data_IF_020259996136
#
_entry.id   IF_020259996136
#
_cell.length_a   1.000
_cell.length_b   1.000
_cell.length_c   1.000
_cell.angle_alpha   90.00
_cell.angle_beta   90.00
_cell.angle_gamma   90.00
#
_symmetry.space_group_name_H-M   'P 1'
#
loop_
_entity.id
_entity.type
_entity.pdbx_description
1 polymer ?
#
# COMPACT_ATOMS: atom_id res chain seq x y z
N UNK A 1 22.57 -33.38 -31.20
CA UNK A 1 22.97 -32.42 -31.27
C UNK A 1 21.75 -31.58 -30.70
N UNK A 2 21.67 -31.12 -29.39
CA UNK A 2 20.65 -30.64 -29.12
C UNK A 2 21.30 -29.51 -28.00
N UNK A 3 21.33 -28.14 -27.97
CA UNK A 3 21.86 -26.97 -27.86
C UNK A 3 21.13 -26.85 -26.58
N UNK A 4 21.71 -26.77 -25.28
CA UNK A 4 21.22 -25.96 -24.13
C UNK A 4 20.93 -24.52 -24.06
N UNK A 5 19.70 -24.03 -24.11
CA UNK A 5 19.53 -22.52 -24.02
C UNK A 5 19.78 -21.70 -22.74
N UNK A 6 20.60 -21.16 -22.33
CA UNK A 6 20.94 -20.59 -20.56
C UNK A 6 20.09 -19.87 -20.30
N UNK A 7 19.61 -20.55 -18.93
CA UNK A 7 18.37 -19.33 -18.59
C UNK A 7 19.31 -18.28 -18.27
N UNK A 8 18.96 -17.08 -18.59
CA UNK A 8 19.48 -16.00 -18.20
C UNK A 8 19.04 -15.66 -16.74
N UNK A 9 19.14 -15.64 -15.43
CA UNK A 9 18.47 -15.21 -14.61
C UNK A 9 18.70 -13.97 -14.23
N UNK A 10 17.83 -13.01 -14.66
CA UNK A 10 17.42 -12.14 -14.28
C UNK A 10 17.76 -11.83 -12.91
N UNK A 11 19.17 -11.45 -12.15
CA UNK A 11 19.37 -10.31 -10.74
C UNK A 11 18.90 -9.42 -11.25
N UNK A 12 17.37 -9.63 -10.60
CA UNK A 12 16.92 -8.31 -10.08
C UNK A 12 17.58 -7.92 -8.97
N UNK A 13 18.42 -6.52 -9.43
CA UNK A 13 19.31 -5.95 -8.37
C UNK A 13 18.01 -5.25 -7.36
N UNK A 14 17.97 -5.71 -6.42
CA UNK A 14 17.26 -5.04 -4.90
C UNK A 14 18.18 -3.95 -4.58
N UNK A 15 17.72 -2.83 -5.38
CA UNK A 15 18.29 -1.42 -4.53
C UNK A 15 17.76 -1.27 -3.41
N UNK A 16 18.68 -1.45 -2.30
CA UNK A 16 17.75 -0.51 -0.74
C UNK A 16 17.89 0.90 -0.95
N UNK A 17 17.27 0.90 -1.28
CA UNK A 17 16.93 2.67 -1.11
C UNK A 17 16.93 2.84 0.50
N UNK A 18 18.01 3.09 1.14
CA UNK A 18 18.42 3.86 2.41
C UNK A 18 17.57 5.36 1.77
N UNK A 19 16.73 5.76 1.87
CA UNK A 19 15.83 6.64 1.78
C UNK A 19 16.77 7.61 3.02
N UNK A 20 16.36 8.70 2.99
CA UNK A 20 16.42 9.65 4.33
C UNK A 20 15.18 9.63 5.05
N UNK A 21 14.61 8.49 5.26
CA UNK A 21 13.20 8.29 6.08
C UNK A 21 13.65 8.59 7.36
N UNK A 22 14.97 8.88 8.13
CA UNK A 22 15.12 8.86 9.24
C UNK A 22 15.14 7.48 9.71
N UNK A 23 14.65 7.50 10.99
CA UNK A 23 15.00 5.95 11.47
C UNK A 23 13.53 4.82 11.08
N UNK A 24 13.24 4.48 9.96
CA UNK A 24 12.38 3.58 9.43
C UNK A 24 13.07 2.97 8.35
N UNK A 25 13.28 1.51 8.31
CA UNK A 25 13.28 0.47 7.19
C UNK A 25 12.20 -0.01 6.33
N UNK A 26 12.19 0.95 5.59
CA UNK A 26 11.66 0.74 3.84
C UNK A 26 11.58 -0.19 3.31
N UNK A 27 10.89 -1.12 2.47
CA UNK A 27 10.92 -1.96 1.36
C UNK A 27 9.64 -2.20 0.89
N UNK A 28 9.78 -1.60 -0.50
CA UNK A 28 8.30 -2.16 -1.43
C UNK A 28 8.59 -2.87 -2.48
N UNK A 29 8.01 -3.99 -2.96
CA UNK A 29 8.08 -5.13 -4.48
C UNK A 29 6.34 -4.75 -5.21
N UNK A 30 7.06 -5.04 -6.31
CA UNK A 30 5.59 -5.21 -6.86
C UNK A 30 5.46 -6.57 -6.92
N UNK A 31 4.19 -6.71 -6.53
CA UNK A 31 3.70 -8.20 -6.72
C UNK A 31 2.37 -8.78 -7.21
N UNK A 32 2.06 -9.61 -7.15
CA UNK A 32 0.67 -10.10 -8.15
C UNK A 32 0.56 -9.98 -9.40
N UNK A 33 -0.57 -10.01 -10.33
CA UNK A 33 -0.38 -10.11 -11.57
C UNK A 33 -0.79 -8.95 -12.18
N UNK A 34 -0.86 -7.46 -11.65
CA UNK A 34 -1.32 -6.17 -11.76
C UNK A 34 0.04 -5.42 -10.67
N UNK A 35 1.14 -5.92 -10.10
CA UNK A 35 2.22 -5.04 -9.72
C UNK A 35 1.72 -4.27 -8.84
N UNK A 36 0.90 -5.14 -7.57
CA UNK A 36 0.54 -3.69 -6.56
C UNK A 36 1.82 -3.57 -5.70
N UNK A 37 2.33 -2.61 -4.99
CA UNK A 37 3.38 -2.21 -4.57
C UNK A 37 3.61 -2.91 -3.11
N UNK A 38 3.38 -3.86 -2.91
CA UNK A 38 3.23 -4.74 -1.47
C UNK A 38 4.78 -3.95 -0.37
N UNK A 39 4.32 -3.40 0.89
CA UNK A 39 5.11 -2.74 1.36
C UNK A 39 5.56 -2.79 2.46
N UNK A 40 6.67 -3.24 2.80
CA UNK A 40 7.41 -3.77 4.31
C UNK A 40 7.77 -2.36 4.89
N UNK A 41 7.31 -1.88 6.44
CA UNK A 41 8.08 -0.81 7.17
C UNK A 41 8.38 -1.50 8.33
N UNK A 42 9.70 -1.11 9.12
CA UNK A 42 10.02 -1.98 10.07
C UNK A 42 11.08 -0.88 10.76
N UNK A 43 11.25 -1.13 12.31
CA UNK A 43 11.68 -0.30 12.66
C UNK A 43 12.97 -0.68 12.68
N UNK A 44 13.84 0.01 12.75
CA UNK A 44 15.59 -0.48 12.90
C UNK A 44 15.94 -0.84 14.53
N UNK A 45 15.04 -0.41 15.33
CA UNK A 45 15.74 -0.89 16.43
C UNK A 45 14.96 -2.29 17.42
N UNK A 46 13.77 -2.50 17.23
CA UNK A 46 13.42 -3.53 17.14
C UNK A 46 12.97 -4.36 16.47
N UNK A 47 12.86 -4.76 15.15
CA UNK A 47 12.82 -5.22 13.34
C UNK A 47 11.05 -5.51 13.54
N UNK A 48 10.49 -4.86 14.48
CA UNK A 48 8.80 -4.81 14.46
C UNK A 48 8.93 -4.44 12.87
N UNK A 49 7.76 -5.04 11.98
CA UNK A 49 7.20 -4.69 10.91
C UNK A 49 5.82 -4.37 10.77
N UNK A 50 5.16 -3.70 10.00
CA UNK A 50 3.92 -3.74 9.43
C UNK A 50 3.98 -4.14 7.65
N UNK A 51 3.67 -5.01 7.33
CA UNK A 51 3.51 -5.23 5.72
C UNK A 51 2.14 -4.50 5.20
N UNK A 52 2.45 -3.57 4.09
CA UNK A 52 0.71 -3.14 3.60
C UNK A 52 0.74 -3.63 2.68
N UNK A 53 -0.37 -4.28 1.81
CA UNK A 53 -0.84 -4.56 0.87
C UNK A 53 -0.14 -5.81 0.16
N UNK A 54 -0.18 -6.85 1.03
CA UNK A 54 0.34 -8.07 0.35
C UNK A 54 -0.41 -8.90 -0.83
N UNK A 55 -0.63 -8.20 -1.91
CA UNK A 55 -0.74 -8.47 -3.62
C UNK A 55 -1.09 -9.76 -3.92
N UNK A 56 0.55 -10.55 -3.53
CA UNK A 56 0.41 -12.00 -4.86
C UNK A 56 2.31 -12.06 -3.73
N UNK A 57 2.53 -12.96 -4.63
CA UNK A 57 3.91 -13.43 -4.80
C UNK A 57 4.45 -13.62 -3.01
N UNK A 58 4.08 -14.38 -2.27
CA UNK A 58 4.07 -14.66 -0.84
C UNK A 58 5.05 -14.77 -0.53
N UNK A 59 6.01 -15.68 -1.40
CA UNK A 59 7.28 -16.33 -1.20
C UNK A 59 8.65 -15.38 -1.12
N UNK A 60 8.04 -14.33 -2.28
CA UNK A 60 9.16 -13.07 -2.49
C UNK A 60 8.93 -12.15 -1.31
N UNK A 61 7.70 -12.05 -0.86
CA UNK A 61 6.87 -11.13 0.56
C UNK A 61 8.50 -11.78 1.66
N UNK A 62 8.01 -12.99 1.88
CA UNK A 62 8.42 -13.88 2.74
C UNK A 62 10.42 -13.69 2.61
N UNK A 63 10.89 -13.69 1.55
CA UNK A 63 12.27 -13.56 1.21
C UNK A 63 12.99 -12.35 2.04
N UNK A 64 12.25 -11.09 1.25
CA UNK A 64 11.95 -9.46 1.93
C UNK A 64 12.30 -9.84 3.17
N UNK A 65 11.34 -9.95 3.73
CA UNK A 65 11.15 -9.87 5.50
C UNK A 65 12.28 -10.91 5.77
N UNK A 66 12.91 -11.61 5.45
CA UNK A 66 13.82 -12.44 5.88
C UNK A 66 15.62 -11.72 5.61
N UNK A 67 15.42 -11.00 4.88
CA UNK A 67 16.59 -10.03 4.49
C UNK A 67 16.85 -9.04 5.29
N UNK A 68 15.64 -8.36 5.50
CA UNK A 68 15.13 -7.53 6.57
C UNK A 68 15.56 -7.63 7.93
N UNK A 69 15.23 -8.84 8.24
CA UNK A 69 15.26 -9.65 9.43
C UNK A 69 14.26 -9.15 10.23
N UNK A 70 13.00 -8.95 9.39
CA UNK A 70 11.56 -8.06 10.19
C UNK A 70 10.84 -9.03 10.57
N UNK A 71 10.35 -9.10 11.99
CA UNK A 71 9.19 -9.56 12.31
C UNK A 71 7.77 -9.06 12.33
N UNK A 72 7.45 -9.65 11.76
CA UNK A 72 5.55 -8.79 11.02
C UNK A 72 5.21 -8.75 12.52
N UNK A 73 4.37 -7.79 12.82
CA UNK A 73 3.11 -8.09 13.95
C UNK A 73 1.97 -7.12 13.03
N UNK A 74 2.08 -6.72 12.31
CA UNK A 74 0.30 -6.61 11.67
C UNK A 74 0.72 -6.55 10.33
N UNK A 75 -0.54 -7.11 9.24
CA UNK A 75 -0.81 -7.29 7.76
C UNK A 75 -1.85 -6.19 7.89
N UNK A 76 -1.41 -5.20 6.90
CA UNK A 76 -2.86 -3.49 6.98
C UNK A 76 -3.04 -3.95 5.53
N UNK A 77 -4.03 -3.95 5.29
CA UNK A 77 -4.68 -3.33 4.01
C UNK A 77 -4.99 -1.56 3.67
N UNK A 78 -5.17 -1.55 3.25
CA UNK A 78 -5.18 -0.34 2.19
C UNK A 78 -6.40 -0.20 1.96
N UNK A 79 -7.01 -0.98 0.87
CA UNK A 79 -8.26 -1.31 0.71
C UNK A 79 -8.82 -2.92 0.22
N UNK A 80 -9.61 -3.05 -0.02
CA UNK A 80 -10.38 -4.35 -0.36
C UNK A 80 -10.23 -5.17 -1.71
N UNK A 81 -9.52 -4.46 -2.88
CA UNK A 81 -9.67 -5.17 -3.87
C UNK A 81 -8.22 -6.04 -4.47
N UNK A 82 -8.86 -7.03 -5.02
CA UNK A 82 -8.32 -8.65 -5.09
C UNK A 82 -6.83 -8.58 -5.36
N UNK A 83 -5.91 -7.86 -5.85
CA UNK A 83 -4.99 -7.27 -6.01
C UNK A 83 -3.75 -7.15 -4.66
N UNK A 84 -4.57 -6.06 -4.19
CA UNK A 84 -3.70 -5.63 -2.43
C UNK A 84 -4.01 -6.84 -1.47
N UNK A 85 -4.57 -7.92 -1.77
CA UNK A 85 -4.97 -9.28 -0.98
C UNK A 85 -4.94 -10.41 -1.47
N UNK A 86 -4.09 -10.71 -2.64
CA UNK A 86 -3.71 -12.08 -3.19
C UNK A 86 -3.01 -13.01 -2.15
N UNK A 87 -1.70 -12.31 -1.58
CA UNK A 87 -0.81 -13.24 -1.11
C UNK A 87 -1.61 -13.19 0.35
N UNK A 88 -2.28 -12.48 0.96
CA UNK A 88 -2.64 -12.38 2.61
C UNK A 88 -2.63 -13.52 3.26
N UNK A 89 -3.13 -14.55 2.67
CA UNK A 89 -3.07 -15.93 2.90
C UNK A 89 -2.09 -16.79 3.98
N UNK A 90 -0.93 -16.42 2.57
CA UNK A 90 0.16 -17.31 2.29
C UNK A 90 0.80 -16.30 3.05
N UNK A 91 1.17 -15.20 3.58
CA UNK A 91 1.84 -14.31 4.47
C UNK A 91 1.47 -14.47 5.52
N UNK A 92 -0.08 -14.21 5.85
CA UNK A 92 -0.56 -14.39 7.54
C UNK A 92 0.23 -15.63 8.11
N UNK A 93 -0.24 -16.81 7.16
CA UNK A 93 -0.02 -18.10 7.52
C UNK A 93 0.76 -18.25 8.19
N UNK A 94 2.50 -17.87 7.41
CA UNK A 94 3.71 -17.60 7.51
C UNK A 94 4.41 -17.00 8.58
N UNK A 95 3.52 -15.50 9.22
CA UNK A 95 3.92 -14.77 10.04
C UNK A 95 3.17 -15.00 11.46
N UNK A 96 2.00 -15.32 11.47
CA UNK A 96 1.31 -15.24 12.25
C UNK A 96 0.53 -13.95 12.64
N UNK A 97 0.49 -13.03 11.72
CA UNK A 97 0.74 -11.70 12.20
C UNK A 97 -0.89 -11.00 12.17
N UNK A 98 -1.53 -10.67 12.90
CA UNK A 98 -2.82 -10.32 12.90
C UNK A 98 -3.09 -8.90 11.51
N UNK A 99 -4.27 -8.99 10.97
CA UNK A 99 -4.90 -8.70 9.66
C UNK A 99 -5.94 -7.47 10.17
N UNK A 100 -5.63 -6.24 9.38
CA UNK A 100 -6.47 -5.37 9.59
C UNK A 100 -6.27 -4.70 8.22
N UNK A 101 -8.32 -4.54 8.12
CA UNK A 101 -8.87 -3.86 7.23
C UNK A 101 -9.68 -2.28 7.45
N UNK A 102 -10.29 -1.67 6.98
CA UNK A 102 -11.50 -0.79 7.27
C UNK A 102 -12.67 -1.23 7.31
N UNK A 103 -13.46 -1.33 7.82
CA UNK A 103 -15.31 -1.83 7.90
C UNK A 103 -15.79 -1.64 6.63
N UNK A 104 -15.90 -0.50 5.93
CA UNK A 104 -16.51 0.07 4.66
C UNK A 104 -15.99 -1.63 3.73
N UNK A 105 -15.09 -1.74 3.82
CA UNK A 105 -14.24 -2.97 2.46
C UNK A 105 -14.42 -3.93 3.26
N UNK A 106 -14.78 -4.57 3.98
CA UNK A 106 -15.11 -5.54 4.59
C UNK A 106 -15.24 -6.96 3.35
N UNK A 107 -16.90 -6.30 2.71
CA UNK A 107 -17.33 -7.54 2.17
C UNK A 107 -16.91 -7.18 0.51
N UNK A 108 -16.09 -5.98 0.58
CA UNK A 108 -14.92 -6.32 -0.76
C UNK A 108 -13.59 -7.05 -0.72
N UNK A 109 -13.05 -7.33 0.51
CA UNK A 109 -11.83 -7.76 1.27
C UNK A 109 -12.50 -9.18 1.15
N UNK A 110 -13.94 -9.87 1.92
CA UNK A 110 -14.46 -11.32 1.34
C UNK A 110 -14.83 -12.07 -0.10
N UNK A 111 -15.07 -10.86 -0.50
CA UNK A 111 -15.11 -10.96 -2.02
C UNK A 111 -14.10 -11.68 -2.77
N UNK A 112 -13.24 -11.75 -2.08
CA UNK A 112 -11.80 -11.63 -3.07
C UNK A 112 -12.31 -13.05 -3.89
N UNK A 113 -12.55 -14.02 -3.97
CA UNK A 113 -12.73 -15.48 -5.00
C UNK A 113 -13.46 -15.00 -6.16
N UNK A 114 -14.94 -13.86 -5.12
CA UNK A 114 -15.60 -13.24 -6.62
C UNK A 114 -14.41 -12.68 -7.54
N UNK A 115 -14.17 -11.29 -6.92
CA UNK A 115 -12.88 -10.42 -7.56
C UNK A 115 -12.27 -11.33 -8.58
N UNK A 116 -11.47 -12.24 -8.29
CA UNK A 116 -10.30 -12.44 -8.59
C UNK A 116 -10.70 -13.58 -9.97
N UNK A 117 -12.09 -14.34 -10.10
CA UNK A 117 -12.74 -14.46 -11.19
C UNK A 117 -13.02 -13.67 -12.25
N UNK A 118 -12.95 -12.31 -12.22
CA UNK A 118 -13.36 -11.39 -13.40
C UNK A 118 -11.49 -11.25 -14.47
N UNK A 119 -10.67 -11.65 -13.74
CA UNK A 119 -9.41 -11.94 -14.40
C UNK A 119 -8.32 -13.28 -14.44
N UNK A 120 -9.87 -13.74 -14.75
CA UNK A 120 -8.95 -15.94 -14.83
C UNK A 120 -8.76 -16.17 -13.96
N UNK A 121 -8.77 -15.71 -12.27
CA UNK A 121 -7.61 -16.28 -11.47
C UNK A 121 -8.78 -16.76 -10.66
N UNK A 122 -7.90 -17.73 -10.01
CA UNK A 122 -8.40 -18.38 -8.80
C UNK A 122 -7.96 -18.39 -7.29
N UNK A 123 -8.67 -17.31 -6.28
CA UNK A 123 -8.31 -17.38 -4.58
C UNK A 123 -8.80 -17.65 -3.62
N UNK A 124 -8.37 -18.53 -3.02
CA UNK A 124 -9.35 -18.91 -1.60
C UNK A 124 -10.04 -17.87 -1.16
N UNK A 125 -10.78 -17.83 0.13
CA UNK A 125 -11.44 -16.67 0.92
C UNK A 125 -10.00 -16.63 1.31
N UNK A 126 -10.07 -15.10 2.21
CA UNK A 126 -8.77 -14.57 2.70
C UNK A 126 -9.57 -15.13 4.16
N UNK A 127 -8.24 -14.95 5.22
CA UNK A 127 -8.24 -15.15 6.64
C UNK A 127 -9.63 -13.84 7.08
N UNK A 128 -10.10 -14.40 8.05
CA UNK A 128 -11.13 -13.11 8.51
C UNK A 128 -9.44 -12.17 9.47
N UNK A 129 -10.27 -10.75 9.23
CA UNK A 129 -9.64 -9.73 9.85
C UNK A 129 -9.30 -9.67 11.29
N UNK A 130 -8.36 -9.79 12.22
CA UNK A 130 -8.71 -9.39 13.58
C UNK A 130 -8.52 -8.31 14.09
N UNK A 131 -8.23 -7.32 13.34
CA UNK A 131 -8.49 -5.66 13.50
C UNK A 131 -9.64 -5.24 12.45
N UNK A 132 -10.76 -4.32 12.81
CA UNK A 132 -11.27 -3.64 12.11
C UNK A 132 -10.91 -2.02 12.18
N UNK A 133 -10.42 -1.10 10.96
CA UNK A 133 -9.95 -0.10 11.17
C UNK A 133 -11.77 1.06 10.79
N UNK A 134 -11.34 2.10 11.09
CA UNK A 134 -12.76 2.98 11.31
C UNK A 134 -12.01 4.44 10.63
N UNK A 135 -11.03 4.57 10.53
CA UNK A 135 -9.73 5.69 10.28
C UNK A 135 -9.33 6.70 11.58
N UNK A 136 -8.68 7.09 12.07
CA UNK A 136 -8.26 7.87 13.42
C UNK A 136 -7.28 7.02 14.34
N UNK A 137 -7.33 5.78 13.81
CA UNK A 137 -6.31 4.92 14.51
C UNK A 137 -4.99 4.89 14.60
N UNK A 138 -3.75 4.88 15.58
CA UNK A 138 -2.53 4.66 15.36
C UNK A 138 -2.14 3.02 15.83
N UNK A 139 -1.54 2.83 14.36
CA UNK A 139 -1.01 1.67 14.87
C UNK A 139 0.30 1.45 14.94
N UNK A 140 1.10 1.07 16.13
CA UNK A 140 2.22 0.90 16.78
C UNK A 140 3.06 -0.24 16.12
N UNK A 141 4.64 0.03 16.40
CA UNK A 141 5.10 -1.26 15.93
C UNK A 141 6.37 -0.60 16.35
N UNK A 142 7.18 -1.33 17.35
CA UNK A 142 8.47 -0.91 17.48
C UNK A 142 8.47 0.46 18.18
N UNK A 143 9.25 1.81 17.82
CA UNK A 143 9.32 2.81 17.98
C UNK A 143 8.30 3.68 16.69
N UNK A 144 7.89 2.89 16.04
CA UNK A 144 6.90 3.38 14.99
C UNK A 144 5.76 3.42 15.24
N UNK A 145 4.71 4.46 14.21
CA UNK A 145 3.64 4.69 14.82
C UNK A 145 3.01 5.34 13.54
N UNK A 146 1.81 4.36 13.00
CA UNK A 146 1.44 4.76 11.88
C UNK A 146 0.25 5.18 11.79
N UNK A 147 -0.82 6.28 11.47
CA UNK A 147 -1.76 6.94 11.18
C UNK A 147 -2.76 6.84 10.62
N UNK A 148 -3.78 5.75 10.78
CA UNK A 148 -4.97 5.63 9.91
C UNK A 148 -5.72 6.61 9.32
N UNK A 149 -5.35 7.16 8.21
CA UNK A 149 -6.29 8.20 7.23
C UNK A 149 -7.67 7.75 6.78
N UNK A 150 -8.54 7.75 6.98
CA UNK A 150 -9.90 7.04 5.70
C UNK A 150 -9.44 8.20 4.57
N UNK A 151 -9.67 7.40 3.53
CA UNK A 151 -9.55 8.29 2.57
C UNK A 151 -10.36 7.54 0.85
N UNK A 152 -11.89 7.37 1.65
CA UNK A 152 -13.08 7.33 1.12
C UNK A 152 -12.91 7.86 -0.77
N UNK A 153 -12.84 6.87 -1.71
CA UNK A 153 -13.45 7.12 -3.08
C UNK A 153 -12.74 6.42 -4.42
N UNK A 154 -11.75 5.50 -3.73
CA UNK A 154 -11.32 4.47 -4.86
C UNK A 154 -11.94 3.50 -4.44
N UNK A 155 -11.94 2.89 -2.58
CA UNK A 155 -13.72 2.35 -2.18
C UNK A 155 -13.96 2.83 -1.70
N UNK A 156 -15.26 2.52 -0.44
CA UNK A 156 -15.84 3.21 0.53
C UNK A 156 -14.50 3.09 1.54
N UNK A 157 -13.88 1.86 1.74
CA UNK A 157 -12.85 1.65 3.09
C UNK A 157 -11.38 2.12 2.77
N UNK A 158 -11.63 2.98 1.52
CA UNK A 158 -10.28 2.97 1.40
C UNK A 158 -9.07 3.75 2.58
N UNK A 159 -8.03 3.23 2.92
CA UNK A 159 -7.27 3.83 4.08
C UNK A 159 -5.86 4.61 3.54
N UNK A 160 -5.27 5.78 3.94
CA UNK A 160 -3.78 5.80 3.84
C UNK A 160 -3.51 5.32 4.94
N UNK A 161 -1.66 4.85 5.46
CA UNK A 161 -1.32 4.69 6.17
C UNK A 161 -0.12 6.06 6.54
N UNK A 162 -0.08 7.23 7.66
CA UNK A 162 0.71 7.83 7.71
C UNK A 162 1.88 7.87 8.89
N UNK A 163 2.89 8.36 8.57
CA UNK A 163 4.14 7.68 9.38
C UNK A 163 5.13 9.15 9.55
N UNK A 164 5.22 9.85 10.42
CA UNK A 164 6.17 10.63 10.81
C UNK A 164 7.35 10.37 11.40
N UNK A 165 8.43 11.33 10.90
CA UNK A 165 9.83 10.78 10.53
C UNK A 165 11.02 11.55 11.77
N UNK A 166 11.21 11.07 12.44
CA UNK A 166 12.37 11.54 13.35
C UNK A 166 13.70 11.80 12.29
N UNK A 167 14.06 12.83 11.78
CA UNK A 167 15.21 13.03 11.59
C UNK A 167 15.24 12.82 9.43
N UNK A 168 14.29 12.73 9.37
CA UNK A 168 14.07 12.27 7.62
C UNK A 168 12.83 13.03 7.40
N UNK A 169 12.08 12.25 5.90
CA UNK A 169 11.11 12.52 5.63
C UNK A 169 9.79 11.85 6.10
N UNK A 170 8.93 12.23 6.12
CA UNK A 170 7.44 11.88 6.30
C UNK A 170 7.68 10.58 5.09
N UNK A 171 6.46 9.27 5.45
CA UNK A 171 5.93 8.63 4.84
C UNK A 171 4.39 8.60 4.73
N UNK A 172 3.99 8.61 3.65
CA UNK A 172 2.77 7.83 3.25
C UNK A 172 2.37 6.87 2.41
N UNK A 173 1.71 5.66 3.08
CA UNK A 173 1.36 4.85 2.18
C UNK A 173 -0.29 4.85 1.68
N UNK A 174 0.13 5.61 0.27
CA UNK A 174 -1.63 5.71 -0.12
C UNK A 174 -2.09 5.14 -0.64
N UNK A 175 -2.12 3.36 -0.87
CA UNK A 175 -2.99 2.74 -1.64
C UNK A 175 -3.34 3.51 -2.86
N UNK A 176 -4.47 3.04 -3.26
CA UNK A 176 -4.99 3.34 -4.77
C UNK A 176 -5.64 5.03 -3.82
N UNK A 177 -5.26 5.99 -3.14
CA UNK A 177 -5.98 6.92 -3.16
C UNK A 177 -4.86 7.79 -4.13
N UNK A 178 -3.41 8.01 -4.27
CA UNK A 178 -2.68 9.18 -4.76
C UNK A 178 -2.17 8.61 -5.82
N UNK A 179 -1.87 8.82 -6.33
CA UNK A 179 -0.28 8.01 -7.42
C UNK A 179 0.42 9.14 -8.25
N UNK A 180 1.39 9.12 -8.47
CA UNK A 180 2.16 10.12 -9.49
C UNK A 180 1.62 10.55 -10.60
N UNK A 181 1.46 11.87 -10.60
CA UNK A 181 0.23 11.90 -11.80
C UNK A 181 -0.82 11.45 -11.91
N UNK A 182 -1.27 11.05 -10.96
CA UNK A 182 -3.01 10.48 -10.83
C UNK A 182 -3.79 9.91 -9.54
N UNK A 183 -4.67 9.83 -9.94
CA UNK A 183 -5.33 9.37 -8.53
C UNK A 183 -6.31 7.52 -9.15
N UNK A 184 -6.28 7.35 -7.49
CA UNK A 184 -7.47 6.03 -7.78
C UNK A 184 -8.58 5.96 -8.79
N UNK A 185 -9.30 5.43 -9.67
CA UNK A 185 -10.16 5.11 -10.20
C UNK A 185 -11.23 4.77 -9.73
N UNK A 186 -12.48 5.27 -10.05
CA UNK A 186 -13.52 5.76 -8.70
C UNK A 186 -14.99 4.89 -9.99
N UNK A 187 -14.83 4.57 -10.71
CA UNK A 187 -15.86 3.91 -11.47
C UNK A 187 -15.80 1.85 -11.12
N UNK A 188 -15.26 1.87 -10.31
CA UNK A 188 -15.73 0.64 -9.68
C UNK A 188 -16.84 0.63 -8.38
N UNK A 189 -18.05 -0.26 -8.53
CA UNK A 189 -18.65 -0.58 -7.20
C UNK A 189 -18.21 -0.16 -5.81
N UNK A 190 -18.89 1.11 -5.58
CA UNK A 190 -18.51 2.16 -4.49
C UNK A 190 -17.34 3.00 -4.66
N UNK A 191 -17.03 3.16 -6.08
CA UNK A 191 -16.62 4.10 -6.43
C UNK A 191 -16.81 5.89 -6.31
N UNK A 192 -16.37 6.73 -6.08
CA UNK A 192 -16.99 8.02 -5.55
C UNK A 192 -15.55 9.30 -6.13
N UNK A 193 -15.23 10.05 -7.47
CA UNK A 193 -15.10 10.91 -7.50
C UNK A 193 -14.81 12.20 -6.63
N UNK A 194 -16.31 12.78 -6.60
CA UNK A 194 -16.13 13.08 -5.64
C UNK A 194 -15.58 13.65 -4.16
N UNK A 195 -15.58 11.74 -3.33
CA UNK A 195 -15.07 11.57 -2.29
C UNK A 195 -13.29 11.60 -2.34
N UNK A 196 -12.88 10.75 -3.37
CA UNK A 196 -11.40 10.84 -3.48
C UNK A 196 -11.03 12.35 -3.69
N UNK A 197 -11.29 13.33 -4.44
CA UNK A 197 -10.80 14.27 -4.61
C UNK A 197 -10.86 15.18 -3.45
N UNK A 198 -12.14 14.77 -2.55
CA UNK A 198 -11.87 15.62 -1.15
C UNK A 198 -11.12 14.91 -0.30
N UNK A 199 -10.95 13.49 0.12
CA UNK A 199 -10.20 12.62 0.60
C UNK A 199 -8.41 13.46 0.48
N UNK A 200 -8.05 13.80 -1.12
CA UNK A 200 -6.78 13.85 -1.01
C UNK A 200 -6.93 15.54 -0.63
N UNK A 201 -7.20 16.56 -0.83
CA UNK A 201 -7.75 17.69 -0.65
C UNK A 201 -7.47 18.59 0.69
N UNK A 202 -8.27 17.68 1.57
CA UNK A 202 -9.02 17.69 2.76
C UNK A 202 -7.62 17.25 3.78
N UNK A 203 -7.43 15.49 3.59
CA UNK A 203 -6.24 14.96 4.02
C UNK A 203 -5.08 14.57 3.72
N UNK A 204 -4.68 14.56 2.62
CA UNK A 204 -3.56 14.31 1.90
C UNK A 204 -2.63 15.59 2.07
N UNK A 205 -3.25 16.58 1.57
CA UNK A 205 -2.69 17.65 1.13
C UNK A 205 -2.21 18.82 2.29
N UNK A 206 -2.43 18.12 3.47
CA UNK A 206 -2.70 19.43 4.71
C UNK A 206 -1.05 18.47 5.19
N UNK A 207 -0.95 17.69 5.10
CA UNK A 207 0.13 16.51 5.12
C UNK A 207 2.02 17.50 4.37
N UNK A 208 2.65 17.44 5.46
CA UNK A 208 3.91 18.63 4.72
C UNK A 208 4.48 18.19 3.71
N UNK A 209 4.81 18.52 2.71
CA UNK A 209 5.37 18.87 1.08
C UNK A 209 5.84 17.86 0.84
N UNK A 210 6.87 17.57 2.06
CA UNK A 210 8.53 16.84 1.73
C UNK A 210 7.95 15.09 2.37
N UNK A 211 6.72 14.75 2.47
CA UNK A 211 5.93 13.57 2.72
C UNK A 211 6.09 12.47 1.79
N UNK A 212 6.92 11.59 1.61
CA UNK A 212 7.23 11.00 0.14
C UNK A 212 5.98 9.57 0.47
N UNK A 213 5.25 9.80 -0.81
CA UNK A 213 3.97 8.93 -0.89
C UNK A 213 4.80 7.85 -1.65
N UNK A 214 3.83 6.86 -1.09
CA UNK A 214 4.27 5.25 -1.81
C UNK A 214 2.61 4.81 -2.48
N UNK A 215 2.29 4.60 -3.76
CA UNK A 215 1.04 4.48 -3.94
C UNK A 215 1.27 3.24 -4.24
N UNK A 216 -0.23 2.39 -4.25
CA UNK A 216 -0.79 1.20 -4.52
C UNK A 216 0.20 0.59 -5.52
N UNK A 217 0.41 1.50 -6.44
CA UNK A 217 0.64 1.15 -8.11
C UNK A 217 1.84 1.93 -8.70
N UNK A 218 3.02 2.18 -9.33
CA UNK A 218 3.66 2.57 -9.78
C UNK A 218 4.94 3.44 -9.02
N UNK A 219 5.87 4.49 -9.18
CA UNK A 219 6.65 4.99 -8.66
C UNK A 219 6.17 6.13 -8.12
N UNK A 220 7.01 6.04 -6.31
CA UNK A 220 7.18 7.13 -5.27
C UNK A 220 6.57 8.34 -5.97
N UNK A 221 6.27 9.92 -5.12
CA UNK A 221 6.31 10.90 -5.53
C UNK A 221 6.13 11.41 -3.95
N UNK A 222 5.78 12.73 -4.02
CA UNK A 222 5.62 13.62 -3.14
C UNK A 222 4.18 14.26 -2.82
N UNK A 223 3.82 14.72 -1.55
CA UNK A 223 2.72 15.33 -1.39
C UNK A 223 2.91 16.82 -2.17
N UNK A 224 4.17 17.33 -1.87
CA UNK A 224 4.21 18.98 -2.65
C UNK A 224 4.51 18.87 -4.16
N UNK A 225 4.84 17.72 -5.03
CA UNK A 225 4.80 17.58 -6.52
C UNK A 225 3.00 16.95 -6.95
N UNK A 226 2.78 16.03 -6.07
CA UNK A 226 1.01 16.09 -6.38
C UNK A 226 0.20 17.16 -6.27
N UNK A 227 0.28 17.90 -5.04
CA UNK A 227 -0.30 19.24 -4.87
C UNK A 227 -0.22 20.17 -5.70
N UNK A 228 0.76 20.39 -6.06
CA UNK A 228 1.81 21.27 -7.44
C UNK A 228 1.18 21.11 -9.21
N UNK A 229 1.12 19.81 -9.26
CA UNK A 229 1.15 19.46 -10.67
C UNK A 229 0.13 18.14 -10.83
N UNK A 230 -0.09 17.49 -9.82
CA UNK A 230 -1.27 16.28 -10.50
C UNK A 230 -2.39 16.46 -11.21
N UNK A 231 -2.67 16.13 -12.60
CA UNK A 231 -3.74 16.87 -13.58
C UNK A 231 -5.04 16.97 -12.64
N UNK A 232 -5.15 15.55 -11.79
CA UNK A 232 -6.60 15.74 -11.11
C UNK A 232 -7.18 16.65 -10.17
N UNK A 233 -6.47 17.02 -9.41
CA UNK A 233 -6.26 17.24 -7.98
C UNK A 233 -5.66 18.28 -7.63
N UNK A 234 -4.14 18.50 -8.37
CA UNK A 234 -3.54 19.80 -7.62
C UNK A 234 -3.79 21.08 -8.34
N UNK A 235 -2.70 22.13 -7.75
CA UNK A 235 -3.50 23.21 -8.34
C UNK A 235 -3.52 24.05 -10.05
N UNK A 236 -2.84 23.01 -10.74
CA UNK A 236 -3.01 23.02 -12.06
C UNK A 236 -4.28 22.58 -12.71
N UNK A 237 -4.96 21.61 -12.33
CA UNK A 237 -6.14 21.00 -11.90
C UNK A 237 -7.60 22.14 -11.71
N UNK A 238 -7.37 22.61 -11.48
CA UNK A 238 -8.00 24.12 -10.91
C UNK A 238 -8.23 25.15 -11.97
N UNK A 239 -7.57 25.31 -12.66
CA UNK A 239 -7.34 26.41 -13.64
C UNK A 239 -7.75 26.25 -15.41
N UNK A 240 -8.91 25.03 -15.52
CA UNK A 240 -9.64 25.21 -16.50
C UNK A 240 -10.78 25.20 -16.74
N UNK A 241 -11.36 26.08 -15.54
CA UNK A 241 -13.06 26.34 -15.46
C UNK A 241 -13.08 28.09 -15.02
N UNK A 242 -12.94 28.51 -15.99
CA UNK A 242 -13.36 29.94 -16.28
C UNK A 242 -13.82 30.19 -17.40
#
# INVERSE_FOLDING_TARGET
MYQLRHHHRLLVDFQFSRDNLGLMLRNSLAVGPVGCNCTVVACPVTHEALIVDPGGDAERILALLGKMGARVVGIVHTHGHFDHILGTREVAAATGAPISIHSDDLDLYRGLARQARYFDLVAPRPPEPAQILSGGETLSFGQLHARVLHTPGHTPGSVCLFMEATGGAPLLLAGDTLFAGGIGRTDFPGGSSRRILSSIRDKLFALPEGTVVVPGHGPDTTIGEEREHNPYVGRLASGGQD
#
